data_IF_436781598483
#
_entry.id   IF_436781598483
#
_cell.length_a   1.000
_cell.length_b   1.000
_cell.length_c   1.000
_cell.angle_alpha   90.00
_cell.angle_beta   90.00
_cell.angle_gamma   90.00
#
_symmetry.space_group_name_H-M   'P 1'
#
loop_
_entity.id
_entity.type
_entity.pdbx_description
1 polymer ?
#
# COMPACT_ATOMS: atom_id res chain seq x y z
N UNK A 1 -7.98 29.64 -4.08
CA UNK A 1 -6.60 28.51 -3.57
C UNK A 1 -7.17 27.49 -4.43
N UNK A 2 -6.24 27.35 -5.66
CA UNK A 2 -6.60 25.66 -6.60
C UNK A 2 -6.36 24.63 -5.93
N UNK A 3 -6.40 23.72 -5.67
CA UNK A 3 -6.33 22.52 -4.99
C UNK A 3 -5.46 21.56 -5.65
N UNK A 4 -4.06 21.63 -4.95
CA UNK A 4 -2.95 21.75 -5.32
C UNK A 4 -2.69 20.06 -5.39
N UNK A 5 -3.99 19.04 -5.18
CA UNK A 5 -4.00 17.48 -5.08
C UNK A 5 -4.49 17.50 -6.92
N UNK A 6 -5.07 18.54 -7.65
CA UNK A 6 -5.97 18.44 -8.40
C UNK A 6 -4.58 17.92 -9.74
N UNK A 7 -3.43 18.14 -9.91
CA UNK A 7 -2.70 17.94 -10.77
C UNK A 7 -1.98 16.22 -10.66
N UNK A 8 -2.44 15.74 -9.39
CA UNK A 8 -1.27 14.49 -9.14
C UNK A 8 -1.64 13.22 -9.77
N UNK A 9 -2.97 13.40 -10.20
CA UNK A 9 -3.95 12.13 -11.47
C UNK A 9 -2.66 12.23 -12.58
N UNK A 10 -2.72 13.48 -13.34
CA UNK A 10 -2.47 13.54 -14.23
C UNK A 10 -0.48 13.27 -14.53
N UNK A 11 0.10 13.80 -12.76
CA UNK A 11 1.67 13.61 -12.57
C UNK A 11 1.92 11.96 -12.64
N UNK A 12 0.84 11.40 -12.01
CA UNK A 12 1.24 9.76 -11.73
C UNK A 12 1.03 9.44 -13.38
N UNK A 13 0.12 9.51 -13.94
CA UNK A 13 -0.48 9.26 -15.93
C UNK A 13 1.22 9.51 -16.53
N UNK A 14 1.80 10.50 -15.91
CA UNK A 14 3.32 10.93 -16.71
C UNK A 14 4.34 10.14 -16.15
N UNK A 15 3.99 9.31 -15.25
CA UNK A 15 5.30 9.26 -14.42
C UNK A 15 5.19 7.46 -14.52
N UNK A 16 4.24 6.76 -15.17
CA UNK A 16 3.66 5.40 -15.40
C UNK A 16 4.45 5.06 -16.93
N UNK A 17 4.99 6.14 -17.33
CA UNK A 17 5.57 6.16 -18.56
C UNK A 17 6.96 5.52 -18.13
N UNK A 18 7.58 6.33 -17.45
CA UNK A 18 8.93 6.12 -17.35
C UNK A 18 8.93 6.00 -15.72
N UNK A 19 9.13 5.08 -15.09
CA UNK A 19 8.26 4.64 -13.28
C UNK A 19 9.79 4.86 -12.76
N UNK A 20 10.03 5.54 -11.81
CA UNK A 20 11.37 5.37 -10.90
C UNK A 20 11.47 3.80 -10.46
N UNK A 21 12.58 3.68 -10.53
CA UNK A 21 12.99 2.30 -10.01
C UNK A 21 12.54 2.13 -8.62
N UNK A 22 12.52 2.73 -7.39
CA UNK A 22 12.05 2.71 -6.51
C UNK A 22 10.74 2.22 -6.50
N UNK A 23 9.75 2.41 -7.19
CA UNK A 23 8.39 2.69 -7.70
C UNK A 23 8.46 0.84 -8.21
N UNK A 24 9.23 0.63 -9.42
CA UNK A 24 9.16 -0.86 -9.91
C UNK A 24 9.41 -2.06 -8.55
N UNK A 25 10.28 -1.83 -7.74
CA UNK A 25 10.89 -2.35 -7.09
C UNK A 25 10.07 -2.40 -5.63
N UNK A 26 9.45 -1.79 -5.26
CA UNK A 26 8.28 -1.60 -3.84
C UNK A 26 6.94 -2.66 -4.59
N UNK A 27 6.58 -2.32 -6.04
CA UNK A 27 5.59 -3.00 -6.30
C UNK A 27 6.06 -4.48 -6.98
N UNK A 28 7.19 -4.72 -7.14
CA UNK A 28 7.99 -6.17 -7.39
C UNK A 28 7.86 -7.02 -5.92
N UNK A 29 8.66 -6.17 -4.91
CA UNK A 29 8.39 -6.82 -3.47
C UNK A 29 6.96 -6.66 -2.82
N UNK A 30 5.65 -6.20 -3.60
CA UNK A 30 4.54 -6.22 -3.39
C UNK A 30 4.70 -5.55 -1.75
N UNK A 31 5.00 -4.16 -1.51
CA UNK A 31 4.74 -3.57 -0.53
C UNK A 31 3.44 -2.96 -0.43
N UNK A 32 2.55 -3.22 -1.32
CA UNK A 32 0.81 -2.60 -1.11
C UNK A 32 0.40 -3.22 -0.50
N UNK A 33 -0.51 -3.13 0.47
CA UNK A 33 -1.48 -3.81 0.89
C UNK A 33 -2.77 -3.24 1.15
N UNK A 34 -3.47 -3.83 0.82
CA UNK A 34 -5.25 -3.63 0.64
C UNK A 34 -5.71 -4.27 1.93
N UNK A 35 -6.23 -4.07 2.78
CA UNK A 35 -7.12 -3.94 4.18
C UNK A 35 -8.33 -3.93 3.80
N UNK A 36 -9.11 -5.09 3.85
CA UNK A 36 -11.01 -4.73 3.61
C UNK A 36 -11.43 -5.51 5.04
N UNK A 37 -12.52 -4.73 5.14
CA UNK A 37 -13.16 -4.93 6.19
C UNK A 37 -14.48 -4.82 5.80
N UNK A 38 -15.86 -6.07 6.37
CA UNK A 38 -16.92 -5.90 6.28
C UNK A 38 -17.85 -4.96 7.16
N UNK A 39 -18.90 -4.32 7.41
CA UNK A 39 -19.80 -4.23 8.09
C UNK A 39 -21.36 -4.04 7.49
N UNK A 40 -21.88 -4.68 7.95
CA UNK A 40 -22.87 -5.23 7.20
C UNK A 40 -23.00 -5.38 5.66
N UNK A 41 -23.43 -5.00 4.95
CA UNK A 41 -23.34 -5.17 3.08
C UNK A 41 -22.05 -3.91 2.70
N UNK A 42 -21.17 -2.79 3.59
CA UNK A 42 -20.58 -1.83 3.35
C UNK A 42 -19.34 -3.22 3.47
N UNK A 43 -18.28 -2.40 2.22
CA UNK A 43 -17.01 -2.66 2.61
C UNK A 43 -16.12 -1.88 2.27
N UNK A 44 -15.81 -1.67 3.44
CA UNK A 44 -14.14 -0.63 3.68
C UNK A 44 -12.99 -1.20 3.12
N UNK A 45 -12.20 -0.18 2.48
CA UNK A 45 -10.94 -0.84 1.89
C UNK A 45 -9.92 0.34 2.52
N UNK A 46 -8.82 0.33 2.79
CA UNK A 46 -7.64 0.98 3.31
C UNK A 46 -6.66 0.57 2.83
N UNK A 47 -5.70 0.80 2.02
CA UNK A 47 -4.36 0.81 1.36
C UNK A 47 -3.66 1.73 1.87
N UNK A 48 -2.29 0.88 2.09
CA UNK A 48 -1.17 0.22 2.65
C UNK A 48 0.25 0.77 2.01
N UNK A 49 1.22 1.58 1.69
CA UNK A 49 1.74 1.02 1.21
C UNK A 49 3.18 0.94 2.40
N UNK A 50 3.17 -0.42 2.83
CA UNK A 50 3.91 -0.97 4.02
C UNK A 50 6.01 -0.84 3.90
N UNK A 51 6.49 0.37 4.08
CA UNK A 51 8.01 0.41 3.95
C UNK A 51 8.69 -0.29 5.03
N UNK A 52 10.03 0.06 4.66
CA UNK A 52 10.82 -0.71 5.59
C UNK A 52 10.61 -0.38 7.01
N UNK A 53 11.05 1.17 6.87
CA UNK A 53 11.03 2.09 8.61
C UNK A 53 9.75 2.64 9.00
N UNK A 54 9.17 2.99 7.89
CA UNK A 54 7.27 3.87 8.03
C UNK A 54 6.27 3.13 6.92
N UNK A 55 5.08 3.47 7.30
CA UNK A 55 3.89 2.55 6.61
C UNK A 55 2.94 3.95 6.44
N UNK A 56 2.59 4.12 5.33
CA UNK A 56 2.10 5.37 4.31
C UNK A 56 0.25 4.89 4.19
N UNK A 57 -0.59 5.71 4.76
CA UNK A 57 -2.05 5.82 3.55
C UNK A 57 -1.48 5.79 1.96
N UNK A 58 -2.36 5.40 1.62
CA UNK A 58 -2.50 5.61 -0.24
C UNK A 58 -3.94 5.75 -0.28
N UNK A 59 -4.24 7.05 -0.92
CA UNK A 59 -5.66 7.23 -1.85
C UNK A 59 -5.41 7.67 -3.11
N UNK A 60 -5.85 6.00 -4.23
CA UNK A 60 -5.33 6.12 -5.04
C UNK A 60 -5.31 7.55 -5.88
N UNK A 61 -3.93 7.67 -6.63
CA UNK A 61 -4.35 8.78 -7.48
C UNK A 61 -4.08 9.89 -6.83
N UNK A 62 -4.06 10.04 -5.56
CA UNK A 62 -4.43 11.61 -5.04
C UNK A 62 -3.97 11.80 -3.85
N UNK A 63 -3.57 11.10 -2.78
CA UNK A 63 -2.97 11.00 -1.78
C UNK A 63 -2.10 10.46 -1.06
N UNK A 64 -1.16 10.56 -0.40
CA UNK A 64 -0.08 9.60 0.18
C UNK A 64 0.55 10.42 1.72
N UNK A 65 0.71 9.96 2.59
CA UNK A 65 1.01 10.30 4.06
C UNK A 65 2.34 10.72 4.24
N UNK A 66 2.98 10.33 2.92
CA UNK A 66 4.49 10.59 2.89
C UNK A 66 4.70 11.86 2.84
N UNK A 67 6.18 11.85 3.43
CA UNK A 67 6.74 13.47 3.69
C UNK A 67 7.19 13.72 2.03
N UNK A 68 7.39 12.86 1.48
CA UNK A 68 7.80 13.46 -0.14
C UNK A 68 6.44 13.97 -0.76
N UNK A 69 5.39 13.42 -0.69
CA UNK A 69 4.47 14.12 -1.10
C UNK A 69 4.17 15.60 -0.41
N UNK A 70 4.18 15.93 0.89
CA UNK A 70 3.81 16.31 1.43
C UNK A 70 4.47 17.77 1.11
N UNK A 71 6.02 17.73 1.12
CA UNK A 71 6.96 18.52 1.37
C UNK A 71 7.05 18.85 -0.45
N UNK A 72 7.40 18.01 -1.08
CA UNK A 72 8.39 18.21 -2.63
C UNK A 72 7.28 18.06 -3.35
N UNK A 73 5.69 17.68 -3.59
CA UNK A 73 4.44 17.96 -4.25
C UNK A 73 3.35 19.50 -3.51
N UNK A 74 3.38 19.44 -2.54
CA UNK A 74 1.85 20.24 -1.95
C UNK A 74 3.14 21.32 -1.44
N UNK A 75 3.78 21.32 -0.56
CA UNK A 75 4.56 22.69 -0.31
C UNK A 75 5.23 22.83 -1.45
N UNK A 76 6.40 22.49 -1.59
CA UNK A 76 7.46 22.93 -2.45
C UNK A 76 7.47 22.84 -4.10
N UNK A 77 6.04 22.28 -4.27
CA UNK A 77 5.82 21.87 -5.88
C UNK A 77 6.80 21.65 -6.81
N UNK A 78 7.17 21.13 -6.33
CA UNK A 78 9.03 20.76 -7.15
C UNK A 78 8.97 19.16 -7.50
N UNK A 79 8.35 18.85 -7.68
CA UNK A 79 7.86 17.26 -8.03
C UNK A 79 6.16 17.30 -8.26
N UNK A 80 5.63 16.56 -9.36
CA UNK A 80 4.20 16.18 -9.61
C UNK A 80 3.39 15.03 -8.43
N UNK A 81 3.96 14.30 -7.94
CA UNK A 81 3.62 13.29 -7.51
C UNK A 81 4.68 12.55 -6.65
N UNK A 82 4.37 11.56 -5.61
CA UNK A 82 5.92 10.61 -4.86
C UNK A 82 5.58 9.28 -5.21
N UNK A 83 6.43 8.02 -5.42
CA UNK A 83 6.70 6.83 -5.92
C UNK A 83 5.75 6.34 -5.45
N UNK A 84 5.14 6.94 -4.57
CA UNK A 84 4.52 5.91 -3.24
C UNK A 84 3.03 5.61 -4.38
N UNK A 85 2.38 6.52 -4.95
CA UNK A 85 0.96 6.64 -5.70
C UNK A 85 1.68 5.67 -6.99
N UNK A 86 2.79 6.42 -7.69
CA UNK A 86 3.28 5.56 -9.19
C UNK A 86 2.93 3.92 -8.52
N UNK A 87 3.65 3.39 -7.54
CA UNK A 87 3.75 2.03 -6.86
C UNK A 87 2.82 1.24 -7.12
N UNK A 88 1.76 2.42 -6.32
CA UNK A 88 0.39 1.72 -6.43
C UNK A 88 -0.09 1.38 -7.65
N UNK A 89 0.35 2.43 -8.81
CA UNK A 89 -0.64 1.74 -9.78
C UNK A 89 -0.32 0.67 -10.39
N UNK A 90 1.32 0.45 -10.39
CA UNK A 90 1.99 -0.46 -11.08
C UNK A 90 1.46 -1.70 -10.24
N UNK A 91 1.64 -1.76 -9.06
CA UNK A 91 0.64 -3.05 -8.20
C UNK A 91 -0.54 -3.48 -8.37
N UNK A 92 -1.39 -2.53 -8.83
CA UNK A 92 -2.83 -2.81 -9.23
C UNK A 92 -2.87 -3.26 -10.76
N UNK A 93 -2.40 -2.27 -11.38
CA UNK A 93 -2.55 -2.97 -12.92
C UNK A 93 -1.45 -3.99 -12.88
N UNK A 94 -0.91 -5.17 -12.32
CA UNK A 94 -0.24 -6.22 -12.16
C UNK A 94 -0.77 -7.43 -11.36
N UNK A 95 -1.84 -7.05 -10.78
CA UNK A 95 -2.46 -7.83 -9.49
C UNK A 95 -1.55 -8.10 -8.25
N UNK A 96 -1.21 -7.28 -7.96
CA UNK A 96 0.21 -7.69 -6.97
C UNK A 96 -0.19 -7.06 -5.86
N UNK A 97 -1.25 -6.61 -5.34
CA UNK A 97 -1.61 -5.88 -3.88
C UNK A 97 -1.78 -7.15 -3.09
N UNK A 98 -1.30 -6.91 -1.62
CA UNK A 98 -1.20 -7.74 -0.97
C UNK A 98 -2.75 -7.71 -0.22
N UNK A 99 -4.04 -8.45 -0.69
CA UNK A 99 -5.10 -8.40 -0.36
C UNK A 99 -5.46 -9.13 1.12
N UNK A 100 -6.00 -8.36 2.19
CA UNK A 100 -6.44 -9.18 3.38
C UNK A 100 -7.69 -8.72 4.21
N UNK A 101 -8.52 -9.63 4.31
CA UNK A 101 -9.51 -9.21 4.91
C UNK A 101 -9.53 -9.21 6.37
N UNK A 102 -9.86 -8.64 7.27
CA UNK A 102 -9.63 -8.16 8.74
C UNK A 102 -11.07 -7.53 9.21
N UNK A 103 -11.00 -7.86 10.68
CA UNK A 103 -12.17 -7.15 11.34
C UNK A 103 -12.40 -5.40 11.15
N UNK A 104 -13.12 -4.88 11.14
CA UNK A 104 -12.91 -3.45 10.92
C UNK A 104 -12.40 -2.58 11.99
N UNK A 105 -12.74 -3.19 13.22
CA UNK A 105 -11.81 -2.44 14.43
C UNK A 105 -9.90 -2.63 14.05
N UNK A 106 -9.40 -3.85 13.90
CA UNK A 106 -8.56 -3.96 13.48
C UNK A 106 -7.95 -2.89 12.55
N UNK A 107 -8.88 -3.05 11.14
CA UNK A 107 -8.71 -1.60 10.09
C UNK A 107 -8.36 -0.44 10.76
N UNK A 108 -9.45 -0.25 11.55
CA UNK A 108 -9.46 1.37 11.97
C UNK A 108 -8.06 1.54 12.76
N UNK A 109 -7.75 0.54 13.80
CA UNK A 109 -6.36 0.51 14.17
C UNK A 109 -5.24 0.91 13.92
N UNK A 110 -5.02 -0.15 12.85
CA UNK A 110 -4.02 0.35 11.59
C UNK A 110 -3.85 1.47 11.19
N UNK A 111 -5.34 2.03 10.56
CA UNK A 111 -4.87 3.69 10.19
C UNK A 111 -4.93 4.61 10.93
N UNK A 112 -5.09 4.62 12.28
CA UNK A 112 -4.55 5.43 13.74
C UNK A 112 -3.21 5.22 13.95
N UNK A 113 -2.78 4.03 13.92
CA UNK A 113 -1.28 3.73 13.80
C UNK A 113 -0.47 4.35 12.64
N UNK A 114 -0.82 3.99 11.54
CA UNK A 114 -0.22 4.66 10.42
C UNK A 114 -0.48 6.11 10.29
N UNK A 115 -1.42 7.00 10.46
CA UNK A 115 -1.28 8.05 10.33
C UNK A 115 -0.81 9.34 11.86
N UNK A 116 -0.62 8.32 13.10
CA UNK A 116 -0.06 8.99 14.23
C UNK A 116 1.48 8.88 14.33
N UNK A 117 1.47 7.55 13.96
CA UNK A 117 2.85 7.01 14.43
C UNK A 117 3.67 6.91 13.25
N UNK A 118 3.44 6.52 11.99
CA UNK A 118 3.62 6.28 10.68
C UNK A 118 4.44 5.10 11.03
N UNK A 119 3.94 4.04 11.43
CA UNK A 119 4.03 2.64 11.29
C UNK A 119 2.77 1.76 12.23
N UNK A 120 3.02 0.61 11.66
CA UNK A 120 1.93 -0.27 12.30
C UNK A 120 2.12 -1.54 12.64
N UNK A 121 2.53 -1.69 13.97
CA UNK A 121 2.96 -2.75 14.68
C UNK A 121 1.50 -4.13 14.34
N UNK A 122 0.09 -3.33 14.45
CA UNK A 122 -0.97 -4.34 14.00
C UNK A 122 -0.81 -4.73 12.44
N UNK A 123 -0.68 -4.13 11.42
CA UNK A 123 -0.30 -4.52 9.80
C UNK A 123 0.83 -5.37 10.22
N UNK A 124 1.99 -5.33 10.25
CA UNK A 124 2.99 -5.59 10.88
C UNK A 124 3.48 -7.37 11.25
N UNK A 125 1.87 -7.84 12.05
CA UNK A 125 1.70 -8.90 12.31
C UNK A 125 1.01 -9.37 11.54
N UNK A 126 -0.10 -8.90 11.26
CA UNK A 126 -0.85 -9.66 10.31
C UNK A 126 0.11 -10.07 9.14
N UNK A 127 0.70 -9.48 8.34
CA UNK A 127 1.84 -9.87 6.99
C UNK A 127 2.61 -10.81 7.62
N UNK A 128 3.35 -10.72 9.17
CA UNK A 128 3.56 -12.36 9.47
C UNK A 128 3.29 -13.43 9.18
N UNK A 129 1.92 -13.26 9.47
CA UNK A 129 0.92 -14.15 10.20
C UNK A 129 0.97 -15.25 8.30
N UNK A 130 0.41 -13.95 7.83
CA UNK A 130 -0.26 -14.56 6.67
C UNK A 130 1.22 -15.43 5.79
N UNK A 131 2.28 -14.66 5.93
CA UNK A 131 3.65 -14.96 5.45
C UNK A 131 3.76 -16.85 5.86
N UNK A 132 3.60 -16.96 7.15
CA UNK A 132 4.15 -18.12 8.08
C UNK A 132 2.76 -19.07 7.49
N UNK A 133 1.41 -18.61 7.30
CA UNK A 133 0.70 -19.47 6.95
C UNK A 133 0.97 -20.55 5.48
N UNK A 134 1.30 -19.57 4.62
CA UNK A 134 1.51 -20.20 3.16
C UNK A 134 2.63 -20.57 3.17
N UNK A 135 3.58 -20.69 4.27
CA UNK A 135 4.71 -21.90 4.30
C UNK A 135 4.62 -23.07 4.43
N UNK A 136 3.46 -22.91 5.45
CA UNK A 136 2.81 -24.03 5.59
C UNK A 136 2.21 -25.23 5.33
N UNK A 137 1.23 -24.47 3.94
CA UNK A 137 0.51 -24.84 3.45
C UNK A 137 1.06 -25.59 1.80
N UNK A 138 2.17 -24.69 1.81
CA UNK A 138 3.47 -25.57 0.67
C UNK A 138 3.83 -26.35 1.34
N UNK A 139 4.50 -26.52 2.34
CA UNK A 139 5.07 -28.00 2.90
C UNK A 139 4.01 -29.28 3.09
N UNK A 140 2.97 -28.91 3.34
CA UNK A 140 2.33 -29.95 3.09
C UNK A 140 2.04 -30.73 1.55
N UNK A 141 1.73 -30.24 0.86
CA UNK A 141 1.95 -30.23 -0.39
C UNK A 141 3.14 -31.36 -1.20
N UNK A 142 4.23 -30.90 -0.35
CA UNK A 142 5.49 -31.76 -0.93
C UNK A 142 5.69 -33.16 -0.34
N UNK A 143 5.09 -32.99 0.59
CA UNK A 143 4.94 -34.61 0.72
C UNK A 143 3.60 -35.59 0.26
N UNK A 144 2.99 -35.59 -0.28
CA UNK A 144 2.17 -36.13 -1.13
C UNK A 144 2.53 -36.43 -2.65
N UNK A 145 3.82 -36.80 -2.99
CA UNK A 145 3.93 -36.99 -4.17
C UNK A 145 5.04 -38.04 -4.13
N UNK A 146 5.41 -38.45 -2.57
CA UNK A 146 6.45 -39.42 -2.80
C UNK A 146 5.14 -40.75 -2.44
N UNK A 147 5.03 -41.55 -3.62
CA UNK A 147 4.44 -42.92 -3.92
C UNK A 147 5.04 -44.10 -4.64
#
# INVERSE_FOLDING_TARGET
>A
MSSDYREIPEAVSKMLLAPPEKALEAALERRLVRLRCRRGEEEVELYIFHGKDRDYLVFPRRFCTCKDLELNVIMRRAKGTCYHLVAYEIALARNSLRDVEVECEVLFNVALEVLLVQRSPTLQKILFAETGSKSLERNRFSVDSGS
#
